data_IF_980791435319
#
_entry.id   IF_980791435319
#
_cell.length_a   1.000
_cell.length_b   1.000
_cell.length_c   1.000
_cell.angle_alpha   90.00
_cell.angle_beta   90.00
_cell.angle_gamma   90.00
#
_symmetry.space_group_name_H-M   'P 1'
#
loop_
_entity.id
_entity.type
_entity.pdbx_description
1 polymer ?
#
# COMPACT_ATOMS: atom_id res chain seq x y z
N UNK A 1 -0.28 -8.04 -2.12
CA UNK A 1 -0.81 -8.46 -0.85
C UNK A 1 -0.15 -9.02 0.37
N UNK A 2 0.58 -10.31 0.18
CA UNK A 2 1.18 -10.80 1.36
C UNK A 2 1.74 -9.81 2.36
N UNK A 3 2.65 -8.66 1.68
CA UNK A 3 3.36 -7.83 2.59
C UNK A 3 2.36 -7.21 3.24
N UNK A 4 1.37 -6.63 2.71
CA UNK A 4 0.51 -5.74 3.28
C UNK A 4 -0.02 -6.41 4.29
N UNK A 5 -0.51 -8.01 4.31
CA UNK A 5 -0.91 -8.29 5.29
C UNK A 5 -0.40 -8.53 6.66
N UNK A 6 1.39 -8.95 6.18
CA UNK A 6 2.41 -9.19 6.95
C UNK A 6 2.50 -7.59 8.08
N UNK A 7 1.96 -6.73 7.34
CA UNK A 7 2.56 -5.32 8.33
C UNK A 7 1.12 -5.79 8.90
N UNK A 8 -0.02 -5.81 8.43
CA UNK A 8 -1.11 -5.08 9.34
C UNK A 8 -1.18 -5.74 10.56
N UNK A 9 -1.22 -7.53 10.35
CA UNK A 9 -0.85 -8.20 11.31
C UNK A 9 0.20 -7.99 12.44
N UNK A 10 1.29 -7.32 12.40
CA UNK A 10 1.93 -6.61 13.04
C UNK A 10 1.95 -5.76 13.81
N UNK A 11 0.95 -4.61 13.19
CA UNK A 11 0.53 -3.37 13.80
C UNK A 11 -1.12 -3.26 14.28
N UNK A 12 -1.26 -4.56 14.48
CA UNK A 12 -2.80 -4.94 14.84
C UNK A 12 -4.09 -4.65 14.26
N UNK A 13 -3.57 -3.91 12.79
CA UNK A 13 -4.45 -3.36 11.57
C UNK A 13 -5.65 -4.61 11.12
N UNK A 14 -6.75 -4.82 10.99
CA UNK A 14 -7.74 -5.20 9.85
C UNK A 14 -7.33 -4.64 8.95
N UNK A 15 -7.57 -5.95 8.13
CA UNK A 15 -7.49 -5.83 6.50
C UNK A 15 -8.49 -6.53 5.65
N UNK A 16 -9.30 -4.95 4.93
CA UNK A 16 -10.35 -6.13 3.92
C UNK A 16 -10.19 -5.89 2.83
N UNK A 17 -10.15 -6.68 1.45
CA UNK A 17 -10.17 -6.68 0.14
C UNK A 17 -11.26 -6.07 -0.67
N UNK A 18 -10.84 -5.02 -1.78
CA UNK A 18 -11.83 -4.68 -2.26
C UNK A 18 -12.38 -5.87 -3.32
N UNK A 19 -13.85 -6.38 -3.54
CA UNK A 19 -14.24 -7.20 -4.50
C UNK A 19 -14.28 -7.20 -5.82
N UNK A 20 -14.30 -5.23 -6.21
CA UNK A 20 -14.53 -5.11 -7.74
C UNK A 20 -13.27 -4.10 -7.71
N UNK A 21 -12.60 -4.34 -9.01
CA UNK A 21 -11.48 -3.47 -9.39
C UNK A 21 -11.48 -2.05 -9.74
N UNK A 22 -11.68 -0.73 -8.77
CA UNK A 22 -12.30 0.07 -8.97
C UNK A 22 -10.89 1.23 -8.81
N UNK A 23 -9.51 0.72 -8.81
CA UNK A 23 -8.26 1.23 -8.29
C UNK A 23 -8.00 1.28 -6.81
N UNK A 24 -9.09 0.22 -6.20
CA UNK A 24 -8.62 -0.02 -4.23
C UNK A 24 -8.48 -1.47 -4.18
N UNK A 25 -7.14 -1.87 -3.91
CA UNK A 25 -6.93 -2.83 -3.79
C UNK A 25 -7.53 -4.02 -2.31
N UNK A 26 -7.46 -2.93 -1.44
CA UNK A 26 -7.97 -3.25 0.15
C UNK A 26 -8.01 -1.87 0.53
N UNK A 27 -9.01 -1.32 2.39
CA UNK A 27 -9.15 -0.94 2.98
C UNK A 27 -8.50 -1.75 4.38
N UNK A 28 -7.15 -0.46 5.31
CA UNK A 28 -7.63 -0.26 6.42
C UNK A 28 -8.26 -0.05 7.25
N UNK A 29 -8.28 -0.78 8.48
CA UNK A 29 -9.17 -0.67 9.66
C UNK A 29 -8.59 -0.70 10.96
N UNK A 30 -7.99 0.43 11.50
CA UNK A 30 -7.65 0.46 12.51
C UNK A 30 -8.13 0.09 13.76
N UNK A 31 -7.89 -0.52 14.85
CA UNK A 31 -8.10 -1.26 15.91
C UNK A 31 -7.63 -0.15 17.23
N UNK A 32 -8.72 -0.20 17.91
CA UNK A 32 -8.54 0.61 19.18
C UNK A 32 -8.34 -0.72 20.64
N UNK A 33 -7.75 -0.86 21.46
CA UNK A 33 -7.82 -1.20 22.48
C UNK A 33 -9.45 -0.66 23.26
N UNK A 34 -10.08 -1.09 24.26
CA UNK A 34 -11.53 -0.49 24.77
C UNK A 34 -11.52 -1.47 26.06
N UNK A 35 -12.67 -1.00 26.83
CA UNK A 35 -12.78 -1.56 28.07
C UNK A 35 -13.22 -2.77 27.83
N UNK A 36 -14.32 -3.05 26.31
CA UNK A 36 -14.60 -4.07 26.17
C UNK A 36 -14.46 -5.04 24.73
N UNK A 37 -13.30 -4.67 25.07
CA UNK A 37 -12.20 -5.66 23.59
C UNK A 37 -11.98 -4.65 22.78
N UNK A 38 -11.36 -5.41 22.23
CA UNK A 38 -10.78 -4.86 20.70
C UNK A 38 -11.96 -4.31 19.53
N UNK A 39 -11.87 -3.21 19.10
CA UNK A 39 -12.93 -2.63 18.39
C UNK A 39 -12.52 -1.79 17.08
N UNK A 40 -12.92 -1.45 16.42
CA UNK A 40 -12.47 -0.78 14.91
C UNK A 40 -13.03 0.55 15.35
N UNK A 41 -11.83 1.62 14.78
CA UNK A 41 -11.58 2.87 15.17
C UNK A 41 -12.60 3.77 14.28
N UNK A 42 -13.27 3.33 13.23
CA UNK A 42 -14.11 3.94 12.51
C UNK A 42 -13.56 4.74 11.05
N UNK A 43 -11.83 5.20 11.24
CA UNK A 43 -11.32 5.82 10.79
C UNK A 43 -10.71 4.81 9.78
N UNK A 44 -11.18 4.59 8.74
CA UNK A 44 -10.50 3.91 7.41
C UNK A 44 -9.85 4.60 6.65
N UNK A 45 -8.70 4.05 5.83
CA UNK A 45 -7.60 4.37 4.73
C UNK A 45 -7.38 3.23 3.74
N UNK A 46 -7.72 3.80 2.35
CA UNK A 46 -8.22 3.07 1.50
C UNK A 46 -6.44 3.35 0.50
N UNK A 47 -5.89 1.60 0.49
CA UNK A 47 -4.80 1.82 -0.59
C UNK A 47 -4.88 1.02 -1.78
N UNK A 48 -4.00 1.16 -2.75
CA UNK A 48 -3.74 0.76 -4.19
C UNK A 48 -2.41 0.35 -4.03
N UNK A 49 -2.10 -0.60 -4.50
CA UNK A 49 -1.01 -1.61 -5.07
C UNK A 49 -0.32 -1.45 -6.51
N UNK A 50 0.72 -1.48 -6.60
CA UNK A 50 1.54 -1.10 -8.00
C UNK A 50 3.29 -1.72 -7.41
N UNK A 51 3.53 -2.74 -8.29
CA UNK A 51 4.77 -3.15 -8.32
C UNK A 51 5.45 -2.52 -9.78
N UNK A 52 6.37 -2.44 -9.54
CA UNK A 52 7.19 -1.92 -11.01
C UNK A 52 8.95 -1.75 -11.02
N UNK A 53 9.95 -2.30 -11.93
CA UNK A 53 10.92 -2.48 -11.76
C UNK A 53 11.29 -1.27 -12.94
N UNK A 54 10.47 -0.09 -13.27
CA UNK A 54 10.48 1.16 -13.72
C UNK A 54 10.43 2.14 -12.74
N UNK A 55 11.29 2.07 -12.29
CA UNK A 55 11.12 2.82 -10.82
C UNK A 55 12.81 4.24 -11.10
N UNK A 56 12.76 5.23 -10.88
CA UNK A 56 14.07 6.01 -10.51
C UNK A 56 13.88 7.14 -8.95
N UNK A 57 15.37 7.33 -8.33
CA UNK A 57 14.88 7.72 -7.49
C UNK A 57 15.74 9.38 -7.83
N UNK A 58 14.58 9.92 -7.36
CA UNK A 58 15.34 11.72 -7.76
C UNK A 58 14.91 12.51 -6.60
N UNK A 59 16.49 13.01 -5.96
CA UNK A 59 16.58 13.22 -4.83
C UNK A 59 15.90 12.56 -3.64
N UNK A 60 14.92 13.44 -3.08
CA UNK A 60 13.80 12.92 -1.93
C UNK A 60 12.74 12.02 -2.50
N UNK A 61 12.50 11.85 -3.75
CA UNK A 61 10.76 11.42 -4.50
C UNK A 61 11.68 10.07 -5.02
N UNK A 62 10.66 9.57 -5.28
CA UNK A 62 10.60 8.54 -6.47
C UNK A 62 9.74 8.48 -7.77
N UNK A 63 10.29 8.34 -8.80
CA UNK A 63 9.56 8.68 -9.83
C UNK A 63 9.50 7.32 -10.56
N UNK A 64 8.47 6.94 -11.07
CA UNK A 64 7.69 6.15 -12.06
C UNK A 64 6.73 6.63 -13.09
N UNK A 65 6.65 5.76 -13.75
CA UNK A 65 5.11 6.14 -14.82
C UNK A 65 3.99 5.44 -14.44
N UNK A 66 2.87 6.15 -14.43
CA UNK A 66 1.63 5.84 -13.70
C UNK A 66 0.91 5.40 -14.90
N UNK A 67 0.02 4.46 -15.24
CA UNK A 67 -1.27 4.88 -16.49
C UNK A 67 -1.94 5.87 -15.82
N UNK A 68 -2.39 6.62 -17.00
CA UNK A 68 -3.48 7.74 -16.93
C UNK A 68 -5.07 7.72 -16.37
N UNK A 69 -5.41 6.33 -16.70
CA UNK A 69 -6.70 6.25 -16.08
C UNK A 69 -6.26 5.91 -14.49
N UNK A 70 -5.67 5.30 -14.18
CA UNK A 70 -5.06 4.82 -12.74
C UNK A 70 -4.85 6.13 -12.03
N UNK A 71 -4.10 7.03 -12.14
CA UNK A 71 -4.11 8.47 -11.62
C UNK A 71 -5.54 9.00 -11.63
N UNK A 72 -5.68 9.17 -12.53
CA UNK A 72 -7.06 9.96 -12.59
C UNK A 72 -7.92 9.39 -11.71
N UNK A 73 -8.27 7.88 -11.51
CA UNK A 73 -9.20 7.74 -10.36
C UNK A 73 -8.89 7.60 -8.99
N UNK A 74 -7.59 8.04 -8.88
CA UNK A 74 -6.84 8.87 -7.17
C UNK A 74 -7.62 9.97 -7.52
N UNK A 75 -7.01 10.82 -8.61
CA UNK A 75 -7.03 12.41 -8.14
C UNK A 75 -8.59 13.12 -8.16
N UNK A 76 -8.96 12.30 -9.09
CA UNK A 76 -10.79 12.96 -9.10
C UNK A 76 -11.44 12.44 -8.34
N UNK A 77 -10.88 11.63 -7.14
CA UNK A 77 -12.03 11.22 -6.04
C UNK A 77 -12.62 12.41 -5.44
N UNK A 78 -14.02 12.30 -4.83
CA UNK A 78 -14.56 13.55 -4.11
C UNK A 78 -13.52 13.62 -2.73
N UNK A 79 -13.67 15.29 -2.44
CA UNK A 79 -12.74 15.70 -1.17
C UNK A 79 -12.68 14.70 -0.10
N UNK A 80 -14.65 14.22 0.18
CA UNK A 80 -14.91 13.77 1.13
C UNK A 80 -14.61 12.36 1.52
N UNK A 81 -14.32 11.92 0.76
CA UNK A 81 -14.05 10.22 0.53
C UNK A 81 -13.67 10.27 1.48
N UNK A 82 -13.26 8.68 1.77
CA UNK A 82 -11.92 8.21 2.35
C UNK A 82 -11.19 8.25 1.38
N UNK A 83 -9.70 8.60 2.54
CA UNK A 83 -8.58 8.76 1.71
C UNK A 83 -7.69 7.42 1.37
N UNK A 84 -7.37 7.49 0.04
CA UNK A 84 -6.67 6.84 -0.47
C UNK A 84 -5.09 6.94 -0.32
N UNK A 85 -4.19 6.17 -0.13
CA UNK A 85 -2.88 5.86 -0.38
C UNK A 85 -2.25 4.89 -1.68
N UNK A 86 -0.81 5.10 -2.56
CA UNK A 86 -0.42 4.54 -3.10
C UNK A 86 0.38 3.59 -2.44
N UNK A 87 0.45 2.58 -2.43
CA UNK A 87 1.84 2.11 -2.07
C UNK A 87 2.28 1.28 -3.42
N UNK A 88 3.68 1.54 -3.39
CA UNK A 88 4.29 1.78 -4.68
C UNK A 88 5.58 0.62 -4.24
N UNK A 89 5.43 -0.57 -4.76
CA UNK A 89 7.20 -1.56 -4.72
C UNK A 89 7.57 -1.33 -5.51
N UNK A 90 8.88 -0.99 -5.50
CA UNK A 90 9.89 -0.61 -6.17
C UNK A 90 10.95 -1.92 -6.20
N UNK A 91 10.98 -2.52 -7.24
CA UNK A 91 11.38 -3.79 -7.35
C UNK A 91 12.72 -3.61 -7.90
N UNK A 92 13.54 -4.36 -7.72
CA UNK A 92 15.29 -4.66 -8.57
C UNK A 92 14.89 -5.24 -9.96
N UNK A 93 15.47 -4.42 -11.03
CA UNK A 93 15.33 -4.68 -12.50
C UNK A 93 15.37 -6.60 -12.52
N UNK A 94 16.88 -7.06 -11.73
CA UNK A 94 16.12 -8.76 -12.05
C UNK A 94 15.82 -9.35 -10.99
N UNK A 95 14.57 -10.23 -11.50
CA UNK A 95 13.72 -11.04 -10.69
C UNK A 95 14.36 -11.85 -9.52
N UNK A 96 15.55 -12.35 -10.44
CA UNK A 96 15.95 -13.15 -9.34
C UNK A 96 16.44 -12.79 -7.75
N UNK A 97 16.20 -11.36 -7.90
CA UNK A 97 16.54 -10.62 -6.81
C UNK A 97 15.39 -10.40 -5.76
N UNK A 98 14.14 -10.63 -6.19
CA UNK A 98 12.77 -10.47 -5.67
C UNK A 98 12.63 -11.02 -4.47
N UNK A 99 12.97 -12.40 -4.67
CA UNK A 99 12.40 -13.09 -3.27
C UNK A 99 13.91 -14.29 -2.93
N UNK A 100 14.39 -13.96 -2.13
CA UNK A 100 15.19 -15.31 -1.58
C UNK A 100 14.30 -16.08 -0.56
N UNK A 101 14.21 -17.65 -0.41
CA UNK A 101 13.92 -18.09 -0.02
C UNK A 101 15.19 -18.88 0.94
N UNK A 102 15.36 -19.40 1.67
CA UNK A 102 16.29 -20.38 2.66
C UNK A 102 15.12 -20.98 3.39
N UNK A 103 16.29 -22.21 5.09
CA UNK A 103 15.27 -22.91 5.49
C UNK A 103 14.81 -22.14 6.89
N UNK A 104 15.75 -21.06 6.77
CA UNK A 104 15.59 -20.00 8.19
C UNK A 104 15.13 -18.64 7.88
N UNK A 105 14.89 -18.01 6.79
CA UNK A 105 13.87 -17.15 6.53
C UNK A 105 13.35 -17.08 4.70
N UNK A 106 12.26 -16.52 4.93
CA UNK A 106 11.68 -15.99 3.57
C UNK A 106 12.30 -14.06 3.73
N UNK A 107 13.15 -13.61 2.37
CA UNK A 107 13.16 -12.58 2.42
C UNK A 107 13.14 -12.21 1.11
N UNK A 108 11.83 -11.49 1.65
CA UNK A 108 11.32 -10.70 0.10
C UNK A 108 11.87 -9.21 0.18
N UNK A 109 13.07 -8.89 -0.84
CA UNK A 109 13.23 -7.88 -1.14
C UNK A 109 12.74 -6.64 -2.09
N UNK A 110 12.01 -5.51 -1.63
CA UNK A 110 11.91 -4.45 -2.09
C UNK A 110 12.09 -2.90 -1.54
N UNK A 111 11.99 -1.95 -1.91
CA UNK A 111 12.07 -0.93 -0.98
C UNK A 111 10.40 -0.30 -1.51
N UNK A 112 9.77 -0.15 -0.13
CA UNK A 112 8.70 0.44 0.08
C UNK A 112 8.38 1.96 0.87
N UNK A 113 8.37 2.86 -0.45
CA UNK A 113 8.14 4.18 0.52
C UNK A 113 6.47 4.67 0.90
N UNK A 114 5.89 4.92 1.76
CA UNK A 114 4.48 5.35 1.43
C UNK A 114 4.00 6.75 0.91
N UNK A 115 3.86 7.27 0.06
CA UNK A 115 3.29 8.63 -1.06
C UNK A 115 2.29 9.01 0.47
N UNK A 116 2.31 10.04 1.25
CA UNK A 116 1.25 10.76 1.46
C UNK A 116 1.30 12.21 0.39
N UNK A 117 0.35 12.55 0.16
CA UNK A 117 0.04 13.17 -1.11
C UNK A 117 -0.23 14.67 -0.28
N UNK A 118 0.18 15.69 -0.90
CA UNK A 118 0.34 17.20 -0.04
C UNK A 118 -0.19 18.56 -1.00
N UNK A 119 -1.01 19.26 -0.66
CA UNK A 119 -0.77 20.87 -1.37
C UNK A 119 -1.22 20.96 -2.67
N UNK A 120 -2.76 21.00 -2.65
CA UNK A 120 -2.96 22.84 -3.19
C UNK A 120 -3.64 23.34 -1.79
#
# INVERSE_FOLDING_TARGET
MAYVDAIAGRLGINVTRALHDYGVDGTFHPVKETIAGRTETGFTLQYQLKATVNWEVDGASIVYDMEAAAFNKMALRDPAAVPLVLILLCLPALEISWLRQNERALLLRWRARTFHTWSR
#
